data_IF_718763428110
#
_entry.id   IF_718763428110
#
_cell.length_a   1.000
_cell.length_b   1.000
_cell.length_c   1.000
_cell.angle_alpha   90.00
_cell.angle_beta   90.00
_cell.angle_gamma   90.00
#
_symmetry.space_group_name_H-M   'P 1'
#
loop_
_entity.id
_entity.type
_entity.pdbx_description
1 polymer ?
#
# COMPACT_ATOMS: atom_id res chain seq x y z
N UNK A 1 -7.47 9.49 -15.12
CA UNK A 1 -6.82 10.02 -13.69
C UNK A 1 -5.88 9.09 -13.79
N UNK A 2 -5.12 8.59 -14.84
CA UNK A 2 -3.91 7.35 -14.84
C UNK A 2 -2.71 7.41 -14.55
N UNK A 3 -1.96 8.58 -14.07
CA UNK A 3 -0.75 9.38 -14.47
C UNK A 3 0.27 10.11 -13.34
N UNK A 4 -0.12 9.71 -11.85
CA UNK A 4 1.05 9.70 -11.21
C UNK A 4 1.86 8.65 -10.60
N UNK A 5 1.88 7.28 -10.69
CA UNK A 5 2.39 6.67 -9.94
C UNK A 5 3.09 5.12 -10.57
N UNK A 6 3.65 5.80 -11.98
CA UNK A 6 4.57 5.20 -12.48
C UNK A 6 6.33 4.85 -11.99
N UNK A 7 6.19 5.62 -10.78
CA UNK A 7 7.60 5.35 -10.35
C UNK A 7 8.09 5.05 -8.86
N UNK A 8 6.86 4.24 -8.48
CA UNK A 8 6.49 3.20 -7.19
C UNK A 8 5.93 2.02 -7.50
N UNK A 9 6.54 1.24 -8.34
CA UNK A 9 5.89 0.20 -8.75
C UNK A 9 6.48 -0.85 -7.50
N UNK A 10 6.72 -0.44 -6.00
CA UNK A 10 6.90 -1.25 -4.87
C UNK A 10 5.51 -1.41 -4.28
N UNK A 11 4.24 -0.57 -4.72
CA UNK A 11 2.83 -0.68 -4.64
C UNK A 11 2.27 -2.25 -3.89
N UNK A 12 2.89 -2.98 -4.70
CA UNK A 12 2.42 -4.57 -4.03
C UNK A 12 2.15 -4.91 -2.68
N UNK A 13 3.37 -4.61 -2.03
CA UNK A 13 3.85 -4.74 -0.55
C UNK A 13 3.91 -3.65 0.53
N UNK A 14 2.97 -2.58 0.31
CA UNK A 14 2.98 -1.74 1.35
C UNK A 14 1.44 -2.11 1.67
N UNK A 15 0.41 -2.11 2.83
CA UNK A 15 -0.39 -1.31 3.33
C UNK A 15 -1.09 -0.60 2.88
N UNK A 16 -0.74 0.34 2.18
CA UNK A 16 -1.29 1.42 1.02
C UNK A 16 -1.79 0.69 -0.32
N UNK A 17 -1.01 -0.10 -0.75
CA UNK A 17 -0.98 -1.18 -1.79
C UNK A 17 -2.08 -2.31 -1.68
N UNK A 18 -2.50 -2.38 -0.83
CA UNK A 18 -3.21 -3.23 -0.16
C UNK A 18 -5.26 -2.48 -0.32
N UNK A 19 -5.08 -1.93 0.94
CA UNK A 19 -5.71 -0.66 0.81
C UNK A 19 -6.33 -0.34 -0.75
N UNK A 20 -5.44 0.18 -1.22
CA UNK A 20 -5.97 0.62 -2.85
C UNK A 20 -6.14 -0.41 -3.96
N UNK A 21 -5.50 -1.77 -3.55
CA UNK A 21 -6.37 -2.44 -4.44
C UNK A 21 -8.03 -2.63 -3.82
N UNK A 22 -8.25 -2.87 -2.48
CA UNK A 22 -9.29 -3.32 -2.22
C UNK A 22 -10.60 -2.07 -2.72
N UNK A 23 -9.89 -1.30 -2.14
CA UNK A 23 -10.82 -0.12 -2.33
C UNK A 23 -10.94 0.81 -4.10
N UNK A 24 -10.02 0.56 -4.79
CA UNK A 24 -9.68 0.58 -6.05
C UNK A 24 -10.41 -0.78 -7.36
N UNK A 25 -10.93 -1.68 -6.05
CA UNK A 25 -11.60 -2.86 -6.85
C UNK A 25 -13.56 -2.13 -7.24
N UNK A 26 -13.39 -1.19 -6.69
CA UNK A 26 -15.53 -0.84 -7.02
C UNK A 26 -14.99 0.45 -7.27
N UNK A 27 -15.56 1.03 -8.57
CA UNK A 27 -16.02 2.36 -9.18
C UNK A 27 -16.40 3.06 -7.55
N UNK A 28 -15.96 4.47 -7.22
CA UNK A 28 -16.75 5.66 -6.21
C UNK A 28 -17.28 7.05 -7.04
N UNK A 29 -18.21 6.59 -6.69
CA UNK A 29 -18.83 8.45 -7.43
C UNK A 29 -18.30 9.36 -6.96
N UNK A 30 -17.67 9.52 -5.46
CA UNK A 30 -17.03 10.81 -4.85
C UNK A 30 -16.04 10.40 -4.10
N UNK A 31 -14.90 11.59 -3.94
CA UNK A 31 -13.80 11.61 -3.37
C UNK A 31 -14.29 11.37 -1.84
N UNK A 32 -15.80 11.61 -1.04
CA UNK A 32 -15.84 11.34 0.35
C UNK A 32 -16.38 10.16 0.32
N UNK A 33 -16.75 9.53 -0.79
CA UNK A 33 -17.41 7.75 -0.43
C UNK A 33 -16.10 7.13 -0.40
N UNK A 34 -14.68 7.48 -1.46
CA UNK A 34 -14.00 6.77 -1.22
C UNK A 34 -12.73 6.98 -0.21
N UNK A 35 -12.78 8.43 0.82
CA UNK A 35 -12.02 8.39 1.85
C UNK A 35 -12.92 7.82 3.25
N UNK A 36 -14.62 7.66 2.76
CA UNK A 36 -15.21 6.68 4.22
C UNK A 36 -14.70 5.36 4.21
N UNK A 37 -14.63 4.61 2.65
CA UNK A 37 -14.50 3.12 2.55
C UNK A 37 -12.72 2.83 2.58
N UNK A 38 -11.97 4.20 2.26
CA UNK A 38 -10.72 4.02 2.67
C UNK A 38 -10.29 3.43 4.70
N UNK A 39 -11.13 4.16 4.93
CA UNK A 39 -10.99 4.47 6.79
C UNK A 39 -12.01 3.13 6.93
N UNK A 40 -12.81 2.44 6.29
CA UNK A 40 -13.80 1.00 6.51
C UNK A 40 -13.15 0.13 6.56
N UNK A 41 -11.84 0.23 5.10
CA UNK A 41 -11.01 -0.99 5.24
C UNK A 41 -9.50 -0.75 6.52
N UNK A 42 -9.94 0.22 6.40
CA UNK A 42 -8.16 0.17 7.33
C UNK A 42 -8.85 -0.28 8.82
N UNK A 43 -9.70 -0.11 8.95
CA UNK A 43 -10.31 -0.62 10.45
C UNK A 43 -10.40 -1.68 10.31
N UNK A 44 -10.63 -2.48 9.57
CA UNK A 44 -10.93 -4.04 9.04
C UNK A 44 -9.46 -4.57 9.04
N UNK A 45 -8.34 -3.72 8.89
CA UNK A 45 -7.23 -4.42 9.21
C UNK A 45 -6.81 -4.70 10.60
N UNK A 46 -6.09 -6.36 10.72
CA UNK A 46 -5.65 -6.12 12.22
C UNK A 46 -4.40 -5.55 12.19
N UNK A 47 -4.34 -5.07 13.39
CA UNK A 47 -3.18 -4.32 14.20
C UNK A 47 -1.63 -5.33 14.03
N UNK A 48 -2.05 -6.79 14.27
CA UNK A 48 -0.85 -7.78 14.26
C UNK A 48 -0.75 -7.91 12.49
N UNK A 49 -1.21 -7.28 11.56
CA UNK A 49 -0.80 -7.08 10.06
C UNK A 49 -0.48 -6.26 9.78
N UNK A 50 -0.58 -5.01 10.50
CA UNK A 50 0.00 -3.41 10.66
C UNK A 50 1.31 -3.75 11.53
N UNK A 51 1.69 -4.81 12.41
CA UNK A 51 2.77 -5.18 12.90
C UNK A 51 3.83 -5.79 12.13
N UNK A 52 3.15 -6.73 11.73
CA UNK A 52 3.75 -7.55 10.53
C UNK A 52 4.55 -6.64 9.25
N UNK A 53 3.80 -6.02 9.15
CA UNK A 53 4.17 -5.48 7.61
C UNK A 53 5.34 -4.19 8.04
N UNK A 54 4.90 -3.33 9.68
CA UNK A 54 6.23 -2.54 9.54
C UNK A 54 7.15 -3.29 10.20
N UNK A 55 6.96 -4.45 10.87
CA UNK A 55 8.56 -5.07 11.24
C UNK A 55 9.10 -5.57 9.89
N UNK A 56 8.62 -5.99 8.74
CA UNK A 56 9.15 -6.53 7.90
C UNK A 56 9.79 -5.10 6.76
N UNK A 57 8.97 -4.13 6.88
CA UNK A 57 9.45 -2.82 6.49
C UNK A 57 11.05 -3.05 6.47
N UNK A 58 11.95 -2.29 7.90
CA UNK A 58 13.84 -2.82 8.13
C UNK A 58 14.45 -3.83 7.05
N UNK A 59 13.74 -4.69 7.37
CA UNK A 59 14.22 -5.65 6.28
C UNK A 59 14.40 -5.43 4.61
N UNK A 60 13.26 -4.93 4.27
CA UNK A 60 13.26 -4.28 3.15
C UNK A 60 13.89 -3.20 2.65
N UNK A 61 14.08 -2.09 3.31
CA UNK A 61 14.73 -1.17 3.50
C UNK A 61 16.49 -1.42 3.23
N UNK A 62 16.73 -2.11 4.22
CA UNK A 62 18.49 -2.96 4.23
C UNK A 62 18.45 -4.21 2.49
N UNK A 63 17.58 -4.36 1.58
CA UNK A 63 17.30 -5.10 0.60
C UNK A 63 17.23 -3.69 -0.87
N UNK A 64 16.73 -2.87 -0.37
CA UNK A 64 17.01 -1.69 -1.01
C UNK A 64 18.17 -0.97 -1.71
N UNK A 65 18.68 -0.98 -0.29
CA UNK A 65 20.11 -0.55 0.25
C UNK A 65 20.79 -0.76 -0.56
N UNK A 66 20.65 -2.73 -0.26
CA UNK A 66 22.00 -3.23 -0.92
C UNK A 66 21.67 -3.63 -2.72
N UNK A 67 20.64 -3.73 -2.66
CA UNK A 67 20.22 -3.64 -4.45
C UNK A 67 20.67 -1.87 -5.05
N UNK A 68 20.98 -1.17 -4.12
CA UNK A 68 21.70 0.33 -5.03
C UNK A 68 20.18 1.06 -4.84
N UNK A 69 19.23 0.74 -4.87
CA UNK A 69 17.96 1.37 -5.19
C UNK A 69 16.93 0.53 -6.11
N UNK A 70 17.96 -0.78 -6.71
CA UNK A 70 17.49 -1.51 -8.14
C UNK A 70 16.21 -2.51 -6.83
N UNK A 71 15.18 -2.72 -8.10
CA UNK A 71 13.89 -3.35 -8.04
C UNK A 71 14.65 -4.85 -7.16
N UNK A 72 13.35 -5.06 -5.62
CA UNK A 72 13.26 -5.91 -5.25
C UNK A 72 12.10 -7.31 -5.43
N UNK A 73 12.52 -8.26 -5.55
CA UNK A 73 11.72 -9.31 -5.50
C UNK A 73 11.40 -10.23 -4.92
#
# INVERSE_FOLDING_TARGET
>A
MACFLSGFESSRLSIWGVLQNKVCARPHSSVEALKKKLVEEWDKLSVEYLRATVDAYPRRLRAVIAAKGGRIE
#
